data_IF_629385166785
#
_entry.id   IF_629385166785
#
_cell.length_a   1.000
_cell.length_b   1.000
_cell.length_c   1.000
_cell.angle_alpha   90.00
_cell.angle_beta   90.00
_cell.angle_gamma   90.00
#
_symmetry.space_group_name_H-M   'P 1'
#
loop_
_entity.id
_entity.type
_entity.pdbx_description
1 polymer ?
#
# COMPACT_ATOMS: atom_id res chain seq x y z
N UNK A 1 56.12 -30.31 -37.00
CA UNK A 1 55.01 -29.19 -37.75
C UNK A 1 54.71 -28.56 -35.79
N UNK A 2 55.64 -27.57 -35.35
CA UNK A 2 55.19 -26.03 -34.79
C UNK A 2 53.79 -26.06 -34.21
N UNK A 3 54.15 -25.68 -32.99
CA UNK A 3 53.92 -24.46 -32.14
C UNK A 3 52.44 -23.70 -32.60
N UNK A 4 51.64 -23.91 -31.27
CA UNK A 4 50.77 -22.92 -31.42
C UNK A 4 50.73 -23.08 -29.72
N UNK A 5 50.83 -21.19 -29.37
CA UNK A 5 50.81 -20.60 -27.84
C UNK A 5 49.24 -20.32 -27.31
N UNK A 6 49.15 -20.55 -26.40
CA UNK A 6 48.93 -19.85 -25.03
C UNK A 6 47.86 -18.63 -25.68
N UNK A 7 46.65 -18.97 -25.39
CA UNK A 7 45.89 -17.55 -24.76
C UNK A 7 44.46 -17.84 -24.55
N UNK A 8 44.36 -17.23 -22.95
CA UNK A 8 43.05 -16.72 -22.07
C UNK A 8 42.36 -15.57 -22.76
N UNK A 9 41.46 -15.57 -23.18
CA UNK A 9 40.46 -14.59 -23.52
C UNK A 9 39.14 -15.05 -22.90
N UNK A 10 38.58 -14.88 -21.45
CA UNK A 10 37.64 -13.88 -20.75
C UNK A 10 36.66 -13.20 -21.54
N UNK A 11 35.76 -14.28 -21.14
CA UNK A 11 34.06 -13.78 -21.62
C UNK A 11 34.29 -12.44 -20.87
N UNK A 12 33.51 -11.58 -21.63
CA UNK A 12 33.10 -10.31 -20.80
C UNK A 12 31.56 -10.83 -20.59
N UNK A 13 31.60 -11.34 -19.68
CA UNK A 13 29.95 -11.40 -18.87
C UNK A 13 29.43 -9.40 -19.07
N UNK A 14 29.15 -9.51 -19.89
CA UNK A 14 28.33 -8.09 -20.15
C UNK A 14 27.30 -8.16 -18.84
N UNK A 15 27.16 -7.73 -17.72
CA UNK A 15 26.42 -7.78 -16.56
C UNK A 15 26.06 -6.16 -17.71
N UNK A 16 24.96 -6.09 -18.06
CA UNK A 16 23.74 -5.09 -18.17
C UNK A 16 23.46 -4.63 -16.32
N UNK A 17 24.15 -3.96 -15.87
CA UNK A 17 23.76 -2.76 -15.04
C UNK A 17 22.26 -2.42 -15.93
N UNK A 18 21.40 -2.49 -15.64
CA UNK A 18 20.17 -1.64 -16.07
C UNK A 18 20.37 -1.10 -14.55
N UNK A 19 20.36 0.24 -14.64
CA UNK A 19 20.06 1.01 -13.23
C UNK A 19 18.44 1.45 -13.11
N UNK A 20 17.82 0.33 -12.40
CA UNK A 20 16.28 0.66 -11.85
C UNK A 20 16.74 1.46 -11.37
N UNK A 21 16.09 2.99 -11.87
CA UNK A 21 15.39 3.81 -11.30
C UNK A 21 14.48 3.92 -10.54
N UNK A 22 14.55 3.11 -8.96
CA UNK A 22 13.50 3.57 -8.06
C UNK A 22 12.83 4.30 -7.74
N UNK A 23 11.59 4.59 -8.57
CA UNK A 23 11.35 6.17 -8.35
C UNK A 23 11.02 6.35 -7.30
N UNK A 24 12.09 7.36 -5.95
CA UNK A 24 11.36 7.24 -4.49
C UNK A 24 9.97 8.23 -4.66
N UNK A 25 8.77 7.24 -4.36
CA UNK A 25 7.48 8.07 -4.45
C UNK A 25 7.09 8.54 -2.70
N UNK A 26 8.11 8.29 -2.16
CA UNK A 26 7.69 8.95 -0.61
C UNK A 26 8.23 10.33 -0.53
N UNK A 27 8.57 11.02 -1.40
CA UNK A 27 8.87 12.55 -1.01
C UNK A 27 7.29 13.37 -1.93
N UNK A 28 7.21 12.17 -2.98
CA UNK A 28 5.55 12.74 -3.22
C UNK A 28 4.16 12.39 -2.55
N UNK A 29 4.67 11.75 -1.88
CA UNK A 29 3.58 11.13 -1.10
C UNK A 29 3.74 10.99 0.51
N UNK A 30 3.68 12.08 1.20
CA UNK A 30 4.24 12.14 2.72
C UNK A 30 3.75 10.77 3.46
N UNK A 31 2.44 9.98 3.52
CA UNK A 31 1.91 8.76 4.26
C UNK A 31 3.02 8.03 3.59
N UNK A 32 3.95 7.36 2.84
CA UNK A 32 4.88 6.89 2.61
C UNK A 32 5.96 7.02 3.51
N UNK A 33 5.63 7.77 4.04
CA UNK A 33 7.75 8.38 4.75
C UNK A 33 7.21 7.74 5.56
N UNK A 34 8.59 6.60 5.95
CA UNK A 34 9.49 5.80 6.84
C UNK A 34 9.53 6.33 8.42
N UNK A 35 9.75 7.57 8.66
CA UNK A 35 9.98 8.52 9.57
C UNK A 35 8.46 8.70 10.21
N UNK A 36 7.39 8.15 9.75
CA UNK A 36 6.15 8.57 9.95
C UNK A 36 5.87 7.26 10.79
N UNK A 37 5.46 7.48 12.60
CA UNK A 37 5.30 6.82 13.77
C UNK A 37 4.28 5.59 13.52
N UNK A 38 3.62 6.13 12.61
CA UNK A 38 1.82 5.61 12.79
C UNK A 38 1.90 4.31 11.60
N UNK A 39 0.84 3.90 11.55
CA UNK A 39 0.29 2.88 9.96
C UNK A 39 -0.48 3.81 9.53
N UNK A 40 -0.49 3.73 7.88
CA UNK A 40 -1.42 4.26 7.42
C UNK A 40 -2.29 3.74 6.50
N UNK A 41 -3.63 4.42 6.70
CA UNK A 41 -4.48 3.63 5.77
C UNK A 41 -4.78 4.33 4.28
N UNK A 42 -4.75 3.97 3.27
CA UNK A 42 -4.55 4.05 2.29
C UNK A 42 -5.98 3.40 1.20
N UNK A 43 -6.95 4.21 0.65
CA UNK A 43 -8.06 3.99 0.20
C UNK A 43 -7.94 4.04 -1.48
N UNK A 44 -7.89 3.32 -2.13
CA UNK A 44 -8.01 3.19 -3.58
C UNK A 44 -9.15 3.00 -4.34
N UNK A 45 -9.58 4.73 -4.64
CA UNK A 45 -11.12 4.87 -5.17
C UNK A 45 -10.87 4.97 -6.89
N UNK A 46 -12.31 4.34 -7.01
CA UNK A 46 -12.88 4.89 -8.60
C UNK A 46 -14.25 5.68 -8.51
N UNK A 47 -13.79 7.15 -9.18
CA UNK A 47 -14.88 8.16 -8.91
C UNK A 47 -16.18 7.31 -9.90
N UNK A 48 -16.32 6.18 -10.57
CA UNK A 48 -17.76 5.96 -11.46
C UNK A 48 -17.96 4.94 -10.46
N UNK A 49 -17.46 4.31 -9.28
CA UNK A 49 -17.91 3.07 -8.76
C UNK A 49 -18.07 3.21 -7.05
N UNK A 50 -18.82 4.40 -6.89
CA UNK A 50 -19.03 4.57 -5.70
C UNK A 50 -20.22 3.90 -4.69
N UNK A 51 -20.96 3.06 -5.72
CA UNK A 51 -21.98 2.17 -4.83
C UNK A 51 -21.03 1.33 -4.13
N UNK A 52 -20.01 0.64 -4.77
CA UNK A 52 -19.07 -0.33 -4.29
C UNK A 52 -18.06 0.18 -3.32
N UNK A 53 -18.09 1.49 -3.26
CA UNK A 53 -16.79 2.08 -2.35
C UNK A 53 -17.91 2.24 -0.66
N UNK A 54 -19.12 2.76 -1.02
CA UNK A 54 -20.18 3.27 0.69
C UNK A 54 -19.71 2.47 1.73
N UNK A 55 -19.49 0.92 1.42
CA UNK A 55 -18.98 0.25 2.69
C UNK A 55 -17.76 0.79 3.20
N UNK A 56 -16.70 0.99 2.18
CA UNK A 56 -15.83 1.32 3.14
C UNK A 56 -15.74 2.96 3.90
N UNK A 57 -15.75 3.55 2.78
CA UNK A 57 -16.63 4.98 3.44
C UNK A 57 -16.89 4.90 5.14
N UNK A 58 -18.29 4.28 5.09
CA UNK A 58 -19.42 4.13 6.38
C UNK A 58 -18.50 3.62 7.44
N UNK A 59 -17.45 2.62 7.50
CA UNK A 59 -16.55 1.74 8.34
C UNK A 59 -15.31 2.82 8.27
N UNK A 60 -15.00 3.46 7.69
CA UNK A 60 -13.86 4.50 7.89
C UNK A 60 -14.29 5.54 8.79
N UNK A 61 -15.49 5.95 8.93
CA UNK A 61 -16.04 7.05 9.17
C UNK A 61 -16.52 6.85 10.46
N UNK A 62 -17.19 5.18 10.84
CA UNK A 62 -17.79 4.86 11.94
C UNK A 62 -16.31 4.62 13.01
N UNK A 63 -15.36 4.17 12.50
CA UNK A 63 -14.15 3.81 13.23
C UNK A 63 -13.24 5.45 13.68
N UNK A 64 -13.17 6.26 12.58
CA UNK A 64 -12.97 7.57 13.26
C UNK A 64 -13.59 8.13 14.32
N UNK A 65 -15.36 8.16 13.83
CA UNK A 65 -15.77 8.55 15.02
C UNK A 65 -15.82 7.82 16.56
N UNK A 66 -15.25 6.48 16.32
CA UNK A 66 -15.15 5.94 17.78
C UNK A 66 -13.98 5.92 17.95
N UNK A 67 -13.04 6.54 17.70
CA UNK A 67 -11.39 6.02 17.70
C UNK A 67 -10.99 7.06 16.82
N UNK A 68 -11.10 8.45 17.78
CA UNK A 68 -10.43 9.33 16.59
C UNK A 68 -9.18 10.00 16.84
N UNK A 69 -8.63 9.08 18.15
CA UNK A 69 -6.61 9.06 18.31
C UNK A 69 -5.88 8.09 17.88
N UNK A 70 -6.86 6.69 17.59
CA UNK A 70 -6.30 5.39 17.30
C UNK A 70 -6.19 5.17 16.28
N UNK A 71 -7.15 5.53 15.16
CA UNK A 71 -6.96 5.42 14.08
C UNK A 71 -6.26 6.69 12.98
N UNK A 72 -5.10 5.99 12.02
CA UNK A 72 -5.09 7.00 11.60
C UNK A 72 -5.48 7.43 10.29
N UNK A 73 -5.33 9.15 10.14
CA UNK A 73 -5.63 9.64 9.08
C UNK A 73 -5.74 9.08 7.32
N UNK A 74 -6.92 8.51 6.92
CA UNK A 74 -7.14 7.91 5.67
C UNK A 74 -6.62 8.85 4.63
N UNK A 75 -5.84 8.40 3.66
CA UNK A 75 -5.81 8.77 2.35
C UNK A 75 -6.43 7.68 0.98
N UNK A 76 -6.79 9.31 0.56
CA UNK A 76 -7.93 8.46 -0.97
C UNK A 76 -6.79 8.89 -1.91
N UNK A 77 -6.94 7.64 -2.60
CA UNK A 77 -6.20 7.56 -4.03
C UNK A 77 -6.79 7.29 -5.13
N UNK A 78 -7.14 8.65 -6.34
CA UNK A 78 -8.12 8.19 -7.31
C UNK A 78 -7.18 7.20 -7.91
N UNK A 79 -7.86 6.36 -9.06
CA UNK A 79 -7.82 5.63 -9.86
C UNK A 79 -7.13 5.96 -11.16
N UNK A 80 -6.83 7.94 -11.26
CA UNK A 80 -5.72 8.16 -12.62
C UNK A 80 -4.71 8.45 -11.62
N UNK A 81 -4.44 7.94 -10.41
CA UNK A 81 -3.05 8.02 -10.09
C UNK A 81 -1.79 6.95 -10.27
N UNK A 82 -1.63 6.77 -12.01
CA UNK A 82 -1.06 5.94 -12.05
C UNK A 82 0.21 4.97 -11.22
N UNK A 83 0.85 5.96 -10.29
CA UNK A 83 2.67 5.83 -10.20
C UNK A 83 1.92 5.03 -8.57
N UNK A 84 1.26 5.47 -7.95
CA UNK A 84 0.48 4.39 -6.57
C UNK A 84 -0.20 3.12 -7.05
N UNK A 85 -0.88 3.31 -8.26
CA UNK A 85 -1.33 2.33 -8.56
C UNK A 85 -0.61 1.13 -9.13
N UNK A 86 0.71 1.66 -9.61
CA UNK A 86 1.60 0.44 -10.46
C UNK A 86 2.46 0.09 -8.97
N UNK A 87 2.69 1.11 -8.09
CA UNK A 87 3.52 0.23 -6.92
C UNK A 87 3.20 -0.28 -6.30
N UNK A 88 2.08 -0.19 -5.85
CA UNK A 88 1.05 -1.15 -4.96
C UNK A 88 0.25 -2.15 -5.53
N UNK A 89 0.52 -2.54 -6.87
CA UNK A 89 -0.14 -3.25 -8.16
C UNK A 89 -1.42 -3.46 -7.83
N UNK A 90 -2.31 -2.50 -8.03
CA UNK A 90 -3.53 -2.10 -7.50
C UNK A 90 -5.00 -2.33 -8.83
N UNK A 91 -5.17 -3.41 -9.10
CA UNK A 91 -5.61 -4.35 -10.15
C UNK A 91 -7.49 -4.05 -9.90
N UNK A 92 -7.76 -4.21 -8.88
CA UNK A 92 -9.24 -3.81 -8.44
C UNK A 92 -9.69 -2.49 -7.61
N UNK A 93 -10.78 -1.99 -7.84
CA UNK A 93 -11.17 -1.36 -7.22
C UNK A 93 -12.62 -1.74 -6.35
N UNK A 94 -12.98 -0.87 -5.27
CA UNK A 94 -12.14 -0.29 -4.11
C UNK A 94 -11.28 -1.17 -3.55
N UNK A 95 -9.76 -0.51 -3.17
CA UNK A 95 -9.14 -1.38 -2.64
C UNK A 95 -8.74 -0.47 -1.38
N UNK A 96 -8.50 -0.87 -0.15
CA UNK A 96 -7.98 -0.58 1.25
C UNK A 96 -6.84 -1.52 1.68
N UNK A 97 -5.71 0.10 1.56
CA UNK A 97 -4.42 -1.36 2.12
C UNK A 97 -4.25 -0.22 3.53
N UNK A 98 -3.97 -1.01 4.31
CA UNK A 98 -3.14 -0.60 5.62
C UNK A 98 -1.75 -1.11 5.82
N UNK A 99 -0.94 -0.08 5.77
CA UNK A 99 0.75 0.23 5.38
C UNK A 99 1.42 -0.01 6.73
N UNK A 100 2.59 -0.94 7.48
CA UNK A 100 3.12 -0.35 8.36
C UNK A 100 3.77 1.04 8.33
N UNK A 101 4.91 0.61 9.42
CA UNK A 101 5.75 2.05 9.38
C UNK A 101 7.21 1.60 8.75
N UNK A 102 7.32 0.64 7.90
CA UNK A 102 8.06 0.35 6.65
C UNK A 102 7.59 0.09 5.35
N UNK A 103 6.15 0.94 5.72
CA UNK A 103 5.55 0.98 4.25
C UNK A 103 5.25 -0.36 3.70
N UNK A 104 5.14 -1.36 4.31
CA UNK A 104 5.02 -2.43 3.96
C UNK A 104 3.66 -3.25 3.65
N UNK A 105 2.36 -3.72 3.24
CA UNK A 105 1.25 -4.40 3.47
C UNK A 105 1.14 -4.91 4.59
N UNK A 106 0.14 -4.20 5.36
CA UNK A 106 0.01 -5.60 7.13
C UNK A 106 -1.40 -6.13 6.44
N UNK A 107 -2.43 -5.06 5.58
CA UNK A 107 -3.36 -5.46 5.34
C UNK A 107 -3.96 -4.95 4.06
N UNK A 108 -4.78 -5.84 3.31
CA UNK A 108 -5.05 -5.35 1.88
C UNK A 108 -7.00 -6.00 1.91
N UNK A 109 -7.77 -5.25 1.21
CA UNK A 109 -8.95 -5.80 0.79
C UNK A 109 -9.51 -4.72 -0.08
N UNK A 110 -9.72 -5.74 -1.19
CA UNK A 110 -9.99 -5.62 -2.30
C UNK A 110 -11.69 -6.04 -2.67
N UNK A 111 -12.17 -5.27 -3.73
CA UNK A 111 -13.44 -5.65 -4.20
C UNK A 111 -14.87 -4.81 -2.93
N UNK A 112 -16.25 -5.72 -3.25
CA UNK A 112 -16.98 -5.09 -2.07
C UNK A 112 -17.20 -5.82 -1.37
N UNK A 113 -16.74 -5.44 -0.19
CA UNK A 113 -16.62 -6.13 1.23
C UNK A 113 -17.99 -5.33 1.85
N UNK A 114 -18.31 -6.17 2.31
CA UNK A 114 -19.69 -5.57 3.55
C UNK A 114 -18.53 -4.77 4.84
N UNK A 115 -19.60 -3.26 5.31
CA UNK A 115 -19.34 -2.60 6.44
C UNK A 115 -18.32 -3.19 7.90
N UNK A 116 -19.21 -4.00 7.60
CA UNK A 116 -19.16 -4.98 9.51
C UNK A 116 -17.78 -5.41 9.49
N UNK A 117 -17.37 -5.95 7.91
CA UNK A 117 -16.13 -6.98 8.07
C UNK A 117 -15.33 -5.85 7.91
N UNK A 118 -15.38 -4.56 7.19
CA UNK A 118 -14.24 -3.91 6.94
C UNK A 118 -14.02 -3.39 8.54
N UNK A 119 -14.78 -2.93 9.28
CA UNK A 119 -14.22 -2.53 10.58
C UNK A 119 -13.87 -3.42 11.56
N UNK A 120 -14.20 -4.36 11.45
CA UNK A 120 -13.44 -6.10 12.48
C UNK A 120 -12.40 -5.95 12.17
N UNK A 121 -11.80 -6.27 10.65
CA UNK A 121 -10.60 -6.21 10.32
C UNK A 121 -9.58 -5.36 10.73
N UNK A 122 -9.96 -3.70 10.37
CA UNK A 122 -9.50 -2.45 10.69
C UNK A 122 -9.11 -2.95 12.68
N UNK A 123 -9.94 -2.92 12.94
CA UNK A 123 -10.31 -3.49 14.53
C UNK A 123 -8.84 -3.72 15.34
N UNK A 124 -8.98 -5.24 14.78
CA UNK A 124 -7.71 -6.28 14.85
C UNK A 124 -6.71 -5.52 14.19
N UNK A 125 -6.21 -4.96 13.57
CA UNK A 125 -5.32 -4.45 12.93
C UNK A 125 -4.83 -3.07 13.67
N UNK A 126 -5.69 -2.28 14.08
CA UNK A 126 -4.49 -1.29 15.44
C UNK A 126 -5.13 -1.72 16.89
N UNK A 127 -5.51 -2.69 16.77
CA UNK A 127 -5.62 -3.37 18.26
C UNK A 127 -6.62 -2.09 19.06
N UNK A 128 -7.69 -2.01 18.57
CA UNK A 128 -8.99 -1.21 19.19
C UNK A 128 -10.02 -1.50 20.07
N UNK A 129 -9.86 -1.71 21.45
CA UNK A 129 -10.84 -2.24 22.36
C UNK A 129 -11.83 -1.57 22.51
N UNK A 130 -12.83 -2.42 22.63
CA UNK A 130 -14.55 -1.47 22.83
C UNK A 130 -14.31 -1.29 24.02
N UNK A 131 -14.12 0.18 24.03
CA UNK A 131 -14.67 1.09 25.31
C UNK A 131 -15.93 0.46 25.55
N UNK A 132 -15.41 -0.80 26.97
CA UNK A 132 -16.31 -0.93 28.24
C UNK A 132 -17.14 0.03 28.90
N UNK A 133 -18.73 0.64 28.17
CA UNK A 133 -19.14 1.38 28.76
C UNK A 133 -19.65 0.82 29.66
N UNK A 134 -18.82 1.91 31.06
CA UNK A 134 -19.13 1.45 32.63
C UNK A 134 -20.64 1.89 33.00
#
# INVERSE_FOLDING_TARGET
>A
MKNLFIFFIISPFIFSDGCFHEDDISHDYPFLNEQASEKATVLFSHEYDLEKENNYYDALINLQNNYPHEIPEVNIISSSEDRLINHFHIDTFPTLLVLDRENKEAKRMEGVIKTQTIINVLKQEFQLEDEKRS
#
